data_IF_443756309868
#
_entry.id   IF_443756309868
#
_cell.length_a   1.000
_cell.length_b   1.000
_cell.length_c   1.000
_cell.angle_alpha   90.00
_cell.angle_beta   90.00
_cell.angle_gamma   90.00
#
_symmetry.space_group_name_H-M   'P 1'
#
loop_
_entity.id
_entity.type
_entity.pdbx_description
1 polymer ?
#
# COMPACT_ATOMS: atom_id res chain seq x y z
N UNK A 1 -2.63 -25.61 -28.27
CA UNK A 1 -1.68 -24.94 -27.36
C UNK A 1 -3.12 -24.42 -27.17
N UNK A 2 -3.69 -24.50 -25.37
CA UNK A 2 -5.07 -23.95 -24.65
C UNK A 2 -4.45 -23.14 -24.11
N UNK A 3 -4.56 -21.78 -24.23
CA UNK A 3 -4.17 -20.97 -23.12
C UNK A 3 -5.62 -21.06 -21.69
N UNK A 4 -5.33 -21.70 -21.03
CA UNK A 4 -5.23 -21.81 -19.47
C UNK A 4 -6.31 -20.31 -18.78
N UNK A 5 -7.10 -19.64 -19.35
CA UNK A 5 -7.86 -18.86 -18.88
C UNK A 5 -7.95 -18.84 -16.94
N UNK A 6 -7.56 -19.12 -16.46
CA UNK A 6 -7.95 -19.19 -14.99
C UNK A 6 -8.63 -17.62 -14.55
N UNK A 7 -9.43 -17.95 -14.04
CA UNK A 7 -10.40 -16.37 -13.36
C UNK A 7 -9.65 -15.57 -12.55
N UNK A 8 -8.99 -15.22 -12.89
CA UNK A 8 -8.44 -14.19 -11.90
C UNK A 8 -9.63 -13.89 -10.75
N UNK A 9 -9.64 -14.04 -10.15
CA UNK A 9 -10.44 -14.01 -8.04
C UNK A 9 -9.55 -12.60 -8.24
N UNK A 10 -10.71 -11.76 -8.29
CA UNK A 10 -10.43 -10.12 -7.92
C UNK A 10 -10.31 -10.22 -6.22
N UNK A 11 -9.57 -10.95 -5.42
CA UNK A 11 -9.66 -10.98 -4.44
C UNK A 11 -9.62 -9.83 -4.01
N UNK A 12 -10.73 -9.38 -3.56
CA UNK A 12 -10.78 -8.45 -2.55
C UNK A 12 -10.55 -8.45 -0.90
N UNK A 13 -8.80 -8.38 -0.91
CA UNK A 13 -8.19 -8.61 0.31
C UNK A 13 -9.43 -7.62 1.43
N UNK A 14 -9.84 -7.88 2.46
CA UNK A 14 -10.53 -6.79 3.57
C UNK A 14 -9.13 -6.18 3.84
N UNK A 15 -9.59 -4.63 4.07
CA UNK A 15 -8.41 -4.06 4.81
C UNK A 15 -7.81 -4.89 6.11
N UNK A 16 -6.65 -4.39 6.28
CA UNK A 16 -5.92 -4.75 7.11
C UNK A 16 -5.18 -3.78 7.93
N UNK A 17 -5.73 -3.25 9.41
CA UNK A 17 -5.17 -2.33 9.67
C UNK A 17 -3.61 -2.88 10.56
N UNK A 18 -2.84 -1.53 10.48
CA UNK A 18 -1.50 -2.12 11.30
C UNK A 18 -1.44 -0.50 11.74
N UNK A 19 -0.99 -0.86 12.98
CA UNK A 19 -0.33 0.32 13.51
C UNK A 19 1.14 0.42 13.76
N UNK A 20 1.83 1.72 14.01
CA UNK A 20 3.30 1.57 13.85
C UNK A 20 3.18 2.82 14.32
N UNK A 21 4.49 3.02 15.20
CA UNK A 21 5.40 4.07 16.06
C UNK A 21 6.16 4.73 15.21
N UNK A 22 6.25 6.04 14.97
CA UNK A 22 7.12 6.33 13.92
C UNK A 22 7.55 8.12 14.75
N UNK A 23 8.88 8.54 14.65
CA UNK A 23 9.64 9.49 15.44
C UNK A 23 8.86 11.20 14.92
N UNK A 24 8.74 11.73 16.18
CA UNK A 24 7.96 12.87 15.54
C UNK A 24 8.35 13.65 14.56
N UNK A 25 9.22 13.80 14.02
CA UNK A 25 9.73 14.58 12.87
C UNK A 25 9.01 14.09 11.75
N UNK A 26 8.86 12.65 11.34
CA UNK A 26 8.51 12.10 10.23
C UNK A 26 7.07 12.13 10.65
N UNK A 27 6.15 12.36 11.53
CA UNK A 27 4.68 12.47 11.61
C UNK A 27 4.45 13.65 11.38
N UNK A 28 5.13 14.98 11.91
CA UNK A 28 5.00 16.17 11.49
C UNK A 28 5.22 15.95 10.15
N UNK A 29 6.06 15.61 9.35
CA UNK A 29 6.21 15.83 7.81
C UNK A 29 5.25 15.11 7.34
N UNK A 30 4.03 14.18 7.70
CA UNK A 30 3.23 13.55 6.88
C UNK A 30 1.47 14.08 7.15
N UNK A 31 2.06 14.90 8.39
CA UNK A 31 0.93 15.62 8.66
C UNK A 31 0.97 17.20 7.98
N UNK A 32 1.68 17.71 8.16
CA UNK A 32 1.96 18.85 7.15
C UNK A 32 1.56 18.63 5.71
N UNK A 33 1.97 16.92 5.26
CA UNK A 33 1.83 16.97 3.70
C UNK A 33 0.21 16.50 3.32
N UNK A 34 -0.16 16.23 4.24
CA UNK A 34 -1.65 15.55 4.66
C UNK A 34 -2.41 16.81 4.22
N UNK A 35 -1.94 17.49 4.92
CA UNK A 35 -2.69 19.17 4.98
C UNK A 35 -3.02 19.53 3.72
N UNK A 36 -1.82 20.28 3.02
CA UNK A 36 -1.63 20.45 2.15
C UNK A 36 -2.01 19.50 0.98
N UNK A 37 -2.13 18.40 0.89
CA UNK A 37 -3.07 17.55 -0.07
C UNK A 37 -4.48 17.43 -0.04
N UNK A 38 -4.95 17.97 1.17
CA UNK A 38 -6.29 18.05 1.40
C UNK A 38 -7.06 16.68 1.61
N UNK A 39 -6.18 15.65 2.22
CA UNK A 39 -6.45 14.27 2.15
C UNK A 39 -5.99 13.39 3.80
N UNK A 40 -6.68 12.43 4.00
CA UNK A 40 -6.42 11.98 5.56
C UNK A 40 -5.06 11.28 5.44
N UNK A 41 -4.80 11.66 6.59
CA UNK A 41 -3.26 10.98 7.15
C UNK A 41 -2.85 9.59 6.64
N UNK A 42 -4.02 8.81 7.24
CA UNK A 42 -3.85 7.14 6.44
C UNK A 42 -4.30 7.05 5.06
N UNK A 43 -4.18 7.71 4.27
CA UNK A 43 -4.54 7.47 2.97
C UNK A 43 -3.26 8.07 2.21
N UNK A 44 -2.45 9.02 2.67
CA UNK A 44 -1.35 9.47 2.37
C UNK A 44 0.06 8.25 2.99
N UNK A 45 -0.42 8.16 3.67
CA UNK A 45 0.60 6.61 4.48
C UNK A 45 0.54 5.52 3.76
N UNK A 46 -0.76 5.06 3.35
CA UNK A 46 -1.48 4.10 2.39
C UNK A 46 -0.38 4.61 0.93
N UNK A 47 -0.88 5.49 0.16
CA UNK A 47 -0.28 5.92 -1.19
C UNK A 47 1.40 5.49 -1.02
N UNK A 48 2.14 6.25 -0.10
CA UNK A 48 3.88 6.14 0.48
C UNK A 48 4.17 4.80 0.37
N UNK A 49 2.86 3.86 1.05
CA UNK A 49 4.05 2.69 1.86
C UNK A 49 3.33 1.70 0.20
N UNK A 50 2.45 1.85 -0.49
CA UNK A 50 2.14 1.42 -2.10
C UNK A 50 3.33 1.79 -3.13
N UNK A 51 3.63 3.29 -3.43
CA UNK A 51 4.45 3.68 -4.02
C UNK A 51 6.01 3.34 -3.61
N UNK A 52 6.82 3.20 -2.60
CA UNK A 52 7.65 2.74 -2.21
C UNK A 52 7.93 1.32 -2.40
N UNK A 53 6.72 0.47 -1.73
CA UNK A 53 6.92 -1.21 -2.32
C UNK A 53 6.71 -1.77 -3.97
N UNK A 54 6.59 -0.68 -4.65
CA UNK A 54 6.41 -1.17 -6.23
C UNK A 54 7.81 -0.05 -6.69
N UNK A 55 8.21 0.61 -6.12
CA UNK A 55 9.90 1.03 -6.66
C UNK A 55 10.81 0.09 -6.09
N UNK A 56 10.35 -0.15 -4.80
CA UNK A 56 11.35 -1.52 -4.58
C UNK A 56 11.67 -2.95 -5.11
N UNK A 57 10.45 -2.93 -5.69
CA UNK A 57 9.92 -4.40 -7.26
C UNK A 57 9.37 -5.28 -5.80
N UNK A 58 9.00 -4.97 -4.97
CA UNK A 58 8.68 -5.82 -3.86
C UNK A 58 7.14 -6.36 -3.83
N UNK A 59 6.29 -5.24 -4.36
CA UNK A 59 5.12 -5.58 -4.83
C UNK A 59 4.51 -6.60 -5.59
N UNK A 60 5.94 -7.69 -6.57
CA UNK A 60 5.79 -8.35 -7.31
C UNK A 60 5.66 -9.62 -6.77
N UNK A 61 6.09 -9.84 -5.31
CA UNK A 61 6.32 -10.99 -4.80
C UNK A 61 5.40 -11.22 -3.61
N UNK A 62 3.96 -11.31 -4.98
CA UNK A 62 2.54 -12.00 -3.92
C UNK A 62 2.25 -12.79 -5.48
N UNK A 63 3.33 -13.78 -5.25
CA UNK A 63 3.23 -15.44 -6.10
C UNK A 63 2.48 -16.34 -5.26
N UNK A 64 1.74 -17.26 -5.87
CA UNK A 64 0.79 -17.82 -5.36
C UNK A 64 1.05 -19.03 -4.14
N UNK A 65 0.23 -18.69 -3.19
CA UNK A 65 0.27 -19.89 -2.10
C UNK A 65 -0.57 -21.00 -2.79
N UNK A 66 0.11 -21.85 -2.81
CA UNK A 66 -0.03 -23.09 -2.96
C UNK A 66 -1.81 -23.73 -3.25
#
# INVERSE_FOLDING_TARGET
MALSTAPRTLVFRRPRRITITVPHHAFSALQQRSDLEGRSLSNLAAYLLETSLDQDGLAQASHPIC
#
